data_IF_697734163371
#
_entry.id   IF_697734163371
#
_cell.length_a   1.000
_cell.length_b   1.000
_cell.length_c   1.000
_cell.angle_alpha   90.00
_cell.angle_beta   90.00
_cell.angle_gamma   90.00
#
_symmetry.space_group_name_H-M   'P 1'
#
loop_
_entity.id
_entity.type
_entity.pdbx_description
1 polymer ?
#
# COMPACT_ATOMS: atom_id res chain seq x y z
N UNK A 1 -32.07 0.25 -3.97
CA UNK A 1 -31.08 -0.47 -3.39
C UNK A 1 -30.04 -0.51 -4.42
N UNK A 2 -28.89 0.62 -3.94
CA UNK A 2 -28.08 0.49 -5.21
C UNK A 2 -26.91 -0.43 -4.41
N UNK A 3 -26.44 -1.34 -4.94
CA UNK A 3 -25.36 -1.91 -4.10
C UNK A 3 -24.49 -0.97 -4.17
N UNK A 4 -23.64 -1.54 -2.79
CA UNK A 4 -22.64 -1.00 -2.99
C UNK A 4 -21.17 -1.37 -3.89
N UNK A 5 -20.73 -0.73 -4.81
CA UNK A 5 -19.56 -1.32 -5.16
C UNK A 5 -18.06 -1.19 -4.06
N UNK A 6 -17.79 -2.81 -4.15
CA UNK A 6 -16.72 -3.21 -2.81
C UNK A 6 -15.92 -1.86 -3.13
N UNK A 7 -15.11 -1.30 -2.45
CA UNK A 7 -14.61 -0.71 -2.43
C UNK A 7 -13.22 -1.15 -2.26
N UNK A 8 -12.37 -0.91 -3.61
CA UNK A 8 -11.33 -1.14 -3.99
C UNK A 8 -10.17 0.55 -3.43
N UNK A 9 -9.39 0.64 -3.34
CA UNK A 9 -8.22 1.77 -2.65
C UNK A 9 -8.17 2.15 -4.45
N UNK A 10 -8.60 3.95 -4.77
CA UNK A 10 -8.12 4.23 -5.49
C UNK A 10 -6.76 4.21 -6.40
N UNK A 11 -6.32 3.98 -7.50
CA UNK A 11 -5.30 3.87 -8.24
C UNK A 11 -4.25 5.27 -7.97
N UNK A 12 -3.33 5.38 -7.46
CA UNK A 12 -2.46 6.60 -7.54
C UNK A 12 -1.24 6.24 -8.69
N UNK A 13 -0.70 7.01 -9.52
CA UNK A 13 -0.21 6.97 -10.77
C UNK A 13 1.22 7.58 -10.20
N UNK A 14 2.07 6.92 -10.99
CA UNK A 14 3.65 7.12 -10.18
C UNK A 14 3.88 8.99 -10.75
N UNK A 15 3.14 9.87 -11.57
CA UNK A 15 3.21 11.22 -12.06
C UNK A 15 2.80 11.51 -10.90
N UNK A 16 1.80 11.14 -10.03
CA UNK A 16 1.29 12.12 -8.85
C UNK A 16 1.31 11.35 -8.13
N UNK A 17 2.22 11.16 -7.06
CA UNK A 17 2.25 10.60 -5.84
C UNK A 17 1.83 11.31 -4.42
N UNK A 18 1.19 10.52 -4.14
CA UNK A 18 0.65 11.24 -2.60
C UNK A 18 1.15 11.48 -1.43
N UNK A 19 1.38 12.26 -0.26
CA UNK A 19 2.19 12.13 0.67
C UNK A 19 1.67 10.64 1.76
N UNK A 20 3.14 10.62 2.20
CA UNK A 20 2.43 9.61 3.37
C UNK A 20 1.58 9.03 4.39
N UNK A 21 1.37 10.41 4.74
CA UNK A 21 0.09 10.68 6.18
C UNK A 21 -1.16 10.71 4.93
N UNK A 22 -1.56 11.12 4.24
CA UNK A 22 -2.76 11.37 3.01
C UNK A 22 -2.85 9.04 2.62
N UNK A 23 -1.67 8.52 2.28
CA UNK A 23 -1.30 7.20 1.60
C UNK A 23 -2.05 6.66 3.08
N UNK A 24 -1.59 6.47 4.36
CA UNK A 24 -2.26 5.91 5.50
C UNK A 24 -3.61 6.32 6.03
N UNK A 25 -4.06 7.19 5.38
CA UNK A 25 -5.69 7.49 5.48
C UNK A 25 -6.33 6.94 4.32
N UNK A 26 -5.94 6.87 3.37
CA UNK A 26 -6.62 5.97 2.06
C UNK A 26 -6.56 4.91 2.94
N UNK A 27 -5.60 4.07 3.03
CA UNK A 27 -5.01 2.80 3.82
C UNK A 27 -6.17 2.11 4.78
N UNK A 28 -6.01 3.27 5.29
CA UNK A 28 -7.35 3.06 6.98
C UNK A 28 -8.56 3.09 6.28
N UNK A 29 -9.33 3.63 5.51
CA UNK A 29 -10.38 3.88 5.00
C UNK A 29 -10.77 2.62 4.20
N UNK A 30 -9.77 1.92 3.12
CA UNK A 30 -10.26 1.00 2.56
C UNK A 30 -9.86 -0.22 3.62
N UNK A 31 -9.31 -0.10 4.59
CA UNK A 31 -9.05 -1.54 5.40
C UNK A 31 -10.70 -1.58 5.91
N UNK A 32 -10.94 -0.80 6.28
CA UNK A 32 -12.21 -0.51 7.34
C UNK A 32 -13.68 -0.65 6.28
N UNK A 33 -13.32 -0.74 5.20
CA UNK A 33 -14.09 -0.85 3.79
C UNK A 33 -14.26 -2.68 3.45
N UNK A 34 -12.98 -3.22 3.64
CA UNK A 34 -12.72 -4.53 3.03
C UNK A 34 -13.09 -5.49 3.71
N UNK A 35 -13.48 -6.65 2.95
CA UNK A 35 -13.52 -7.73 3.28
C UNK A 35 -12.27 -9.07 3.85
N UNK A 36 -11.54 -9.66 4.63
CA UNK A 36 -11.13 -10.46 4.93
C UNK A 36 -10.63 -11.64 3.37
N UNK A 37 -9.69 -11.67 3.05
CA UNK A 37 -9.26 -12.35 2.03
C UNK A 37 -9.64 -11.35 0.15
N UNK A 38 -9.73 -10.11 0.77
CA UNK A 38 -9.34 -9.12 -0.62
C UNK A 38 -8.33 -8.15 -0.25
N UNK A 39 -7.81 -7.86 -1.74
CA UNK A 39 -6.29 -7.64 -2.36
C UNK A 39 -6.86 -6.19 -2.96
N UNK A 40 -5.82 -4.98 -2.58
CA UNK A 40 -5.92 -3.69 -2.84
C UNK A 40 -5.64 -3.60 -4.11
N UNK A 41 -6.78 -4.03 -4.96
CA UNK A 41 -7.09 -3.91 -6.08
C UNK A 41 -8.25 -3.08 -6.48
N UNK A 42 -8.46 -2.57 -8.41
CA UNK A 42 -9.94 -1.77 -8.19
C UNK A 42 -11.16 -2.97 -8.51
N UNK A 43 -11.96 -2.62 -8.20
CA UNK A 43 -13.31 -3.51 -8.17
C UNK A 43 -14.07 -3.25 -9.22
N UNK A 44 -13.34 -3.60 -10.75
CA UNK A 44 -13.53 -3.18 -11.83
C UNK A 44 -12.46 -3.75 -13.10
N UNK A 45 -11.10 -3.97 -12.63
CA UNK A 45 -10.83 -4.52 -13.68
C UNK A 45 -10.78 -6.08 -13.09
N UNK A 46 -11.53 -6.66 -13.54
CA UNK A 46 -11.96 -8.44 -14.44
C UNK A 46 -11.29 -8.44 -15.88
N UNK A 47 -11.21 -7.23 -15.99
CA UNK A 47 -9.98 -7.07 -18.28
C UNK A 47 -8.63 -7.05 -17.64
N UNK A 48 -8.04 -8.28 -18.18
CA UNK A 48 -6.87 -8.79 -18.06
C UNK A 48 -6.20 -7.53 -19.38
N UNK A 49 -7.06 -6.43 -19.74
CA UNK A 49 -6.73 -5.00 -20.51
C UNK A 49 -6.22 -4.10 -19.23
N UNK A 50 -6.20 -4.29 -18.19
CA UNK A 50 -6.42 -2.98 -17.47
C UNK A 50 -5.22 -2.96 -16.49
N UNK A 51 -4.04 -2.11 -16.74
CA UNK A 51 -2.90 -1.71 -16.20
C UNK A 51 -1.95 -2.81 -16.21
N UNK A 52 -1.19 -2.82 -16.57
CA UNK A 52 0.21 -3.84 -16.52
C UNK A 52 1.36 -3.87 -15.86
N UNK A 53 0.72 -3.44 -14.44
CA UNK A 53 1.50 -2.43 -13.43
C UNK A 53 0.79 -3.13 -12.25
N UNK A 54 1.93 -3.97 -11.08
CA UNK A 54 1.27 -3.81 -9.82
C UNK A 54 1.42 -2.85 -9.08
N UNK A 55 2.13 -1.73 -9.55
CA UNK A 55 2.51 -0.44 -8.45
C UNK A 55 0.85 0.37 -8.38
N UNK A 56 0.20 -0.16 -7.56
CA UNK A 56 -1.17 0.81 -7.23
C UNK A 56 -1.06 2.13 -6.66
N UNK A 57 -0.41 2.11 -5.88
CA UNK A 57 -0.23 3.70 -5.02
C UNK A 57 0.84 3.84 -4.62
N UNK A 58 1.35 5.33 -5.24
CA UNK A 58 2.68 5.88 -5.15
C UNK A 58 2.61 6.90 -4.63
N UNK A 59 4.01 6.91 -3.51
CA UNK A 59 3.71 7.74 -2.16
C UNK A 59 5.25 8.04 -2.23
N UNK A 60 5.33 9.31 -1.97
CA UNK A 60 6.58 10.52 -1.92
C UNK A 60 6.57 10.63 0.07
N UNK A 61 8.26 10.17 0.50
CA UNK A 61 8.02 10.30 1.71
C UNK A 61 9.34 10.98 1.64
N UNK A 62 10.15 11.59 2.44
CA UNK A 62 11.51 12.11 3.23
C UNK A 62 12.24 12.46 1.62
N UNK A 63 11.63 12.88 0.59
CA UNK A 63 12.65 13.02 -0.78
C UNK A 63 12.36 11.45 -1.85
N UNK A 64 12.08 10.22 -0.81
CA UNK A 64 12.31 8.81 -1.84
C UNK A 64 10.48 8.90 -2.46
N UNK A 65 10.38 7.95 -3.20
CA UNK A 65 9.30 7.21 -3.92
C UNK A 65 9.29 6.09 -3.57
N UNK A 66 7.98 5.46 -3.07
CA UNK A 66 7.13 4.32 -2.99
C UNK A 66 6.29 4.03 -3.71
N UNK A 67 6.10 3.00 -3.64
CA UNK A 67 4.69 2.21 -4.27
C UNK A 67 4.12 1.10 -3.39
N UNK A 68 2.94 1.22 -3.48
CA UNK A 68 1.92 -0.38 -2.56
C UNK A 68 1.83 -1.17 -3.74
N UNK A 69 1.82 -2.67 -4.04
CA UNK A 69 1.72 -3.53 -4.61
C UNK A 69 0.07 -4.03 -4.74
N UNK A 70 -0.68 -4.24 -5.98
CA UNK A 70 -1.86 -4.33 -5.99
C UNK A 70 -2.26 -5.48 -5.31
N UNK A 71 -1.04 -6.40 -4.97
CA UNK A 71 -1.50 -7.88 -4.40
C UNK A 71 -1.41 -7.48 -2.87
N UNK A 72 -1.07 -6.52 -2.65
CA UNK A 72 -1.24 -6.65 -0.73
C UNK A 72 -2.88 -6.43 -0.20
N UNK A 73 -2.61 -7.51 0.67
CA UNK A 73 -3.62 -8.33 1.78
C UNK A 73 -4.29 -7.42 2.12
N UNK A 74 -5.67 -7.73 2.73
CA UNK A 74 -6.86 -7.13 3.99
C UNK A 74 -5.41 -7.55 5.39
N UNK A 75 -5.52 -8.92 5.68
CA UNK A 75 -4.78 -8.73 6.71
C UNK A 75 -3.37 -7.96 6.85
N UNK A 76 -2.60 -7.97 5.67
CA UNK A 76 -0.90 -7.40 5.89
C UNK A 76 -1.27 -6.10 6.21
N UNK A 77 -2.21 -5.30 5.48
CA UNK A 77 -2.56 -4.32 5.76
C UNK A 77 -3.11 -3.73 7.33
N UNK A 78 -3.88 -4.60 8.03
CA UNK A 78 -4.14 -4.43 9.20
C UNK A 78 -3.12 -4.67 9.82
N UNK A 79 -2.15 -5.64 9.93
CA UNK A 79 -1.15 -5.97 10.47
C UNK A 79 0.09 -4.36 10.30
N UNK A 80 -0.06 -3.82 9.10
CA UNK A 80 0.80 -2.52 8.65
C UNK A 80 0.33 -1.71 9.96
N UNK A 81 -0.97 -1.29 10.06
CA UNK A 81 -2.07 -0.50 10.72
C UNK A 81 -1.80 -0.48 12.03
N UNK A 82 -1.78 -1.84 12.56
CA UNK A 82 -1.22 -1.68 13.96
C UNK A 82 0.22 -1.55 14.33
N UNK A 83 1.29 -1.72 13.41
CA UNK A 83 2.17 -0.91 13.52
C UNK A 83 2.24 0.73 13.11
N UNK A 84 2.04 1.20 12.69
CA UNK A 84 1.28 2.45 12.72
C UNK A 84 1.51 2.95 14.01
N UNK A 85 -0.44 2.70 14.86
CA UNK A 85 -1.19 2.43 15.78
C UNK A 85 0.35 2.42 17.06
N UNK A 86 1.33 1.95 16.79
CA UNK A 86 2.06 1.33 18.08
C UNK A 86 3.32 1.91 18.01
N UNK A 87 3.98 2.85 16.72
CA UNK A 87 5.19 3.84 16.58
C UNK A 87 4.37 5.09 16.41
N UNK A 88 3.10 5.12 16.20
CA UNK A 88 2.69 6.67 15.95
C UNK A 88 2.78 6.68 14.34
N UNK A 89 2.43 7.78 13.66
CA UNK A 89 3.11 8.10 12.40
C UNK A 89 3.99 8.26 12.33
N UNK A 90 5.35 7.83 13.33
CA UNK A 90 6.63 8.25 12.88
C UNK A 90 7.09 6.76 12.64
N UNK A 91 6.24 5.75 12.23
CA UNK A 91 7.02 4.55 12.03
C UNK A 91 7.69 4.59 10.57
N UNK A 92 9.34 3.82 10.87
CA UNK A 92 10.09 4.00 9.87
C UNK A 92 10.35 2.90 8.92
N UNK A 93 10.64 3.41 8.26
CA UNK A 93 10.05 2.54 6.64
C UNK A 93 11.40 2.22 6.28
N UNK A 94 12.17 0.96 6.40
CA UNK A 94 13.35 0.32 6.62
C UNK A 94 13.57 0.08 4.80
N UNK A 95 14.61 0.57 3.95
CA UNK A 95 14.50 0.03 2.34
C UNK A 95 16.58 0.08 2.55
N UNK A 96 16.99 -1.18 2.24
CA UNK A 96 17.86 -1.84 2.26
C UNK A 96 18.62 -0.69 0.43
N UNK A 97 19.85 0.06 0.91
CA UNK A 97 20.54 0.79 -0.29
C UNK A 97 20.62 -0.53 -1.56
N UNK A 98 20.50 -0.18 -2.92
CA UNK A 98 20.69 -1.08 -3.84
C UNK A 98 20.24 -0.55 -4.78
N UNK A 99 19.94 -1.19 -6.20
CA UNK A 99 19.56 -0.91 -7.75
C UNK A 99 18.43 -1.80 -7.47
N UNK A 100 17.74 -1.36 -8.53
CA UNK A 100 15.76 -1.83 -8.39
C UNK A 100 14.81 -1.64 -7.71
N UNK A 101 13.77 -2.23 -7.15
CA UNK A 101 12.56 -1.93 -6.80
C UNK A 101 13.00 -2.77 -5.00
N UNK A 102 13.03 -2.52 -3.83
CA UNK A 102 13.22 -2.81 -2.84
C UNK A 102 12.38 -2.75 -2.04
N UNK A 103 11.83 -4.42 -1.27
CA UNK A 103 10.80 -4.05 -0.20
C UNK A 103 11.10 -2.99 1.38
N UNK A 104 10.15 -3.20 1.19
CA UNK A 104 10.15 -1.95 2.28
C UNK A 104 9.72 -2.65 3.86
N UNK A 105 10.63 -2.42 4.66
CA UNK A 105 10.48 -3.50 6.23
C UNK A 105 10.10 -2.31 7.38
N UNK A 106 9.20 -2.93 8.05
CA UNK A 106 8.79 -2.23 9.31
C UNK A 106 9.42 -2.36 10.90
N UNK A 107 8.89 -1.46 12.03
CA UNK A 107 9.57 -2.10 13.12
C UNK A 107 10.69 -2.16 13.51
N UNK A 108 10.64 -2.63 14.26
CA UNK A 108 12.79 -2.60 15.42
C UNK A 108 13.56 -3.56 13.93
N UNK A 109 12.71 -4.62 13.87
CA UNK A 109 13.50 -5.60 13.05
C UNK A 109 14.13 -5.29 11.48
N UNK A 110 13.30 -4.09 11.45
CA UNK A 110 13.38 -3.97 9.64
C UNK A 110 12.95 -4.84 8.61
N UNK A 111 11.97 -5.82 8.70
CA UNK A 111 11.94 -6.47 8.12
C UNK A 111 10.31 -6.23 7.29
N UNK A 112 10.16 -6.84 5.94
CA UNK A 112 8.95 -6.74 5.79
C UNK A 112 7.74 -7.45 6.10
N UNK A 113 6.77 -6.99 6.18
CA UNK A 113 5.67 -7.47 6.49
C UNK A 113 5.00 -8.64 5.29
N UNK A 114 5.03 -9.87 5.43
CA UNK A 114 4.36 -11.11 4.18
C UNK A 114 2.77 -10.46 3.63
N UNK A 115 2.70 -9.95 2.35
CA UNK A 115 1.22 -9.87 2.00
C UNK A 115 1.20 -8.39 2.00
N UNK A 116 2.27 -7.73 2.49
CA UNK A 116 1.80 -6.33 2.36
C UNK A 116 3.29 -5.54 1.14
N UNK A 117 2.80 -5.38 0.14
CA UNK A 117 3.69 -5.31 -0.86
C UNK A 117 3.94 -3.69 -1.35
N UNK A 118 4.84 -2.81 0.17
CA UNK A 118 5.48 -1.75 -0.06
C UNK A 118 6.71 -1.75 -0.74
N UNK A 119 6.97 -1.11 -1.45
CA UNK A 119 8.48 -1.15 -1.98
C UNK A 119 8.86 0.44 -2.32
N UNK A 120 10.52 0.22 -1.76
CA UNK A 120 10.86 1.64 -2.56
C UNK A 120 11.08 1.48 -3.80
N UNK A 121 10.95 2.71 -4.80
CA UNK A 121 11.51 2.88 -6.22
C UNK A 121 12.82 3.50 -6.15
N UNK A 122 13.75 2.70 -6.94
CA UNK A 122 15.05 3.45 -7.22
C UNK A 122 14.96 4.60 -8.24
#
# INVERSE_FOLDING_TARGET
MRRRAAGGMEHVPRRSPIPRDEFHELLRAWHADAMEGEVIRDAGTDDEDAYDGDDWVWIKHLGNRFYLHAATTHPAAGRYLELLDADGESIRWHAPPGTGDRPVGFGPDGAPIEGFGLFRAS
#
